data_IF_130321862056
#
_entry.id   IF_130321862056
#
_cell.length_a   1.000
_cell.length_b   1.000
_cell.length_c   1.000
_cell.angle_alpha   90.00
_cell.angle_beta   90.00
_cell.angle_gamma   90.00
#
_symmetry.space_group_name_H-M   'P 1'
#
loop_
_entity.id
_entity.type
_entity.pdbx_description
1 polymer ?
#
# COMPACT_ATOMS: atom_id res chain seq x y z
N UNK A 1 -50.02 -10.51 9.75
CA UNK A 1 -49.14 -10.29 9.21
C UNK A 1 -48.93 -8.96 8.29
N UNK A 2 -48.50 -7.79 9.03
CA UNK A 2 -48.95 -7.05 8.36
C UNK A 2 -48.38 -6.46 7.00
N UNK A 3 -48.85 -5.84 5.87
CA UNK A 3 -48.73 -5.38 4.18
C UNK A 3 -47.52 -4.65 4.27
N UNK A 4 -47.17 -3.82 5.70
CA UNK A 4 -46.29 -2.88 5.67
C UNK A 4 -44.56 -3.56 5.54
N UNK A 5 -44.74 -4.87 6.34
CA UNK A 5 -43.71 -5.71 6.25
C UNK A 5 -43.21 -6.47 4.93
N UNK A 6 -44.39 -6.82 4.16
CA UNK A 6 -44.16 -7.16 2.63
C UNK A 6 -43.67 -6.10 1.96
N UNK A 7 -44.22 -4.78 2.03
CA UNK A 7 -43.57 -3.58 0.88
C UNK A 7 -42.05 -3.72 1.24
N UNK A 8 -41.97 -3.53 2.31
CA UNK A 8 -40.75 -3.25 2.78
C UNK A 8 -39.30 -4.15 2.32
N UNK A 9 -39.95 -5.34 2.19
CA UNK A 9 -39.09 -6.68 1.80
C UNK A 9 -39.38 -6.45 0.79
N UNK A 10 -40.48 -6.15 -0.16
CA UNK A 10 -40.12 -5.68 -1.73
C UNK A 10 -39.79 -4.93 -2.42
N UNK A 11 -39.40 -3.80 -1.90
CA UNK A 11 -38.93 -2.12 -1.76
C UNK A 11 -37.42 -2.80 -2.06
N UNK A 12 -36.63 -3.64 -0.81
CA UNK A 12 -35.58 -3.74 -0.29
C UNK A 12 -34.93 -4.86 -1.24
N UNK A 13 -35.93 -5.86 -2.06
CA UNK A 13 -35.69 -6.49 -2.76
C UNK A 13 -35.69 -6.03 -4.62
N UNK A 14 -36.14 -5.19 -4.71
CA UNK A 14 -36.13 -4.33 -5.87
C UNK A 14 -34.84 -3.24 -5.55
N UNK A 15 -34.94 -2.77 -4.53
CA UNK A 15 -33.93 -1.89 -4.56
C UNK A 15 -32.47 -2.85 -4.64
N UNK A 16 -32.57 -3.90 -4.19
CA UNK A 16 -30.86 -5.40 -4.39
C UNK A 16 -31.10 -5.44 -5.74
N UNK A 17 -31.95 -5.54 -6.79
CA UNK A 17 -31.53 -5.96 -7.95
C UNK A 17 -31.83 -4.49 -8.61
N UNK A 18 -32.30 -3.62 -8.62
CA UNK A 18 -31.46 -2.52 -9.42
C UNK A 18 -30.60 -1.90 -9.58
N UNK A 19 -29.85 -2.42 -7.55
CA UNK A 19 -28.17 -1.86 -8.15
C UNK A 19 -27.46 -2.60 -8.75
N UNK A 20 -27.86 -4.03 -8.65
CA UNK A 20 -26.88 -5.50 -8.75
C UNK A 20 -26.45 -5.78 -10.06
N UNK A 21 -27.75 -5.19 -11.40
CA UNK A 21 -27.57 -5.41 -12.63
C UNK A 21 -26.39 -4.30 -13.23
N UNK A 22 -26.35 -2.84 -12.76
CA UNK A 22 -25.89 -1.79 -12.97
C UNK A 22 -24.47 -2.45 -12.61
N UNK A 23 -24.22 -2.79 -11.85
CA UNK A 23 -22.98 -3.14 -11.13
C UNK A 23 -22.43 -4.78 -11.82
N UNK A 24 -23.17 -5.73 -12.16
CA UNK A 24 -22.51 -6.40 -12.87
C UNK A 24 -22.40 -5.94 -14.03
N UNK A 25 -23.09 -5.45 -14.82
CA UNK A 25 -23.12 -4.62 -16.40
C UNK A 25 -21.18 -3.70 -16.63
N UNK A 26 -21.13 -2.86 -15.84
CA UNK A 26 -19.79 -1.86 -15.48
C UNK A 26 -18.96 -2.82 -14.90
N UNK A 27 -19.19 -3.81 -14.30
CA UNK A 27 -17.74 -5.06 -13.60
C UNK A 27 -17.61 -5.86 -14.89
N UNK A 28 -18.48 -6.54 -15.51
CA UNK A 28 -18.28 -7.18 -16.99
C UNK A 28 -17.84 -6.46 -18.20
N UNK A 29 -18.08 -5.27 -18.06
CA UNK A 29 -17.10 -4.35 -19.01
C UNK A 29 -16.04 -4.03 -18.54
N UNK A 30 -16.06 -3.32 -18.10
CA UNK A 30 -14.44 -3.33 -16.92
C UNK A 30 -13.53 -4.92 -16.91
N UNK A 31 -14.22 -6.30 -16.77
CA UNK A 31 -13.19 -7.46 -16.97
C UNK A 31 -12.89 -7.72 -18.06
N UNK A 32 -13.68 -7.12 -19.31
CA UNK A 32 -12.95 -7.11 -20.81
C UNK A 32 -12.31 -5.93 -21.19
N UNK A 33 -12.54 -4.83 -20.93
CA UNK A 33 -11.20 -3.69 -21.02
C UNK A 33 -9.99 -4.18 -20.01
N UNK A 34 -9.90 -4.83 -19.18
CA UNK A 34 -8.66 -4.99 -18.57
C UNK A 34 -7.86 -5.92 -19.61
N UNK A 35 -8.13 -6.93 -19.93
CA UNK A 35 -8.49 -7.85 -21.07
C UNK A 35 -7.64 -7.49 -22.21
N UNK A 36 -8.52 -6.38 -22.84
CA UNK A 36 -7.73 -5.50 -23.93
C UNK A 36 -6.46 -4.85 -23.65
N UNK A 37 -6.45 -4.22 -22.59
CA UNK A 37 -5.26 -3.53 -22.38
C UNK A 37 -3.71 -4.73 -21.52
N UNK A 38 -4.08 -5.76 -21.51
CA UNK A 38 -3.08 -6.52 -21.51
C UNK A 38 -2.19 -6.76 -22.11
N UNK A 39 -3.08 -6.62 -23.82
CA UNK A 39 -2.31 -7.04 -24.76
C UNK A 39 -2.18 -5.62 -25.37
N UNK A 40 -2.10 -4.55 -24.93
CA UNK A 40 -1.71 -3.18 -25.40
C UNK A 40 -0.63 -2.88 -24.72
N UNK A 41 -0.48 -3.13 -23.22
CA UNK A 41 0.50 -3.00 -22.34
C UNK A 41 1.36 -4.00 -23.15
N UNK A 42 1.60 -5.33 -23.49
CA UNK A 42 2.14 -6.06 -23.93
C UNK A 42 2.83 -5.53 -24.82
N UNK A 43 2.49 -5.24 -26.03
CA UNK A 43 2.89 -4.92 -27.44
C UNK A 43 3.66 -3.31 -26.90
N UNK A 44 3.26 -2.25 -25.85
CA UNK A 44 4.03 -1.11 -25.77
C UNK A 44 4.93 -1.63 -24.90
N UNK A 45 4.96 -2.27 -23.67
CA UNK A 45 6.29 -2.99 -23.00
C UNK A 45 7.35 -3.38 -23.93
N UNK A 46 6.98 -4.11 -24.95
CA UNK A 46 8.27 -4.58 -26.00
C UNK A 46 8.52 -3.61 -26.57
N UNK A 47 7.74 -2.81 -27.48
CA UNK A 47 7.78 -1.24 -27.71
C UNK A 47 8.99 -0.50 -27.57
N UNK A 48 8.85 -0.03 -25.76
CA UNK A 48 9.36 0.69 -25.44
C UNK A 48 10.58 0.44 -24.33
N UNK A 49 10.55 -1.11 -24.19
CA UNK A 49 11.60 -1.47 -23.30
C UNK A 49 12.39 -2.61 -23.80
N UNK A 50 11.76 -2.88 -24.66
CA UNK A 50 12.24 -4.31 -25.22
C UNK A 50 12.18 -5.91 -24.78
N UNK A 51 11.38 -5.70 -23.57
CA UNK A 51 11.03 -6.70 -22.95
C UNK A 51 8.91 -6.65 -22.70
N UNK A 52 8.17 -7.08 -22.68
CA UNK A 52 7.38 -7.43 -22.18
C UNK A 52 7.35 -7.93 -20.38
N UNK A 53 6.61 -6.72 -19.88
CA UNK A 53 6.28 -6.88 -18.22
C UNK A 53 4.91 -8.38 -17.93
N UNK A 54 6.03 -9.32 -17.10
CA UNK A 54 4.72 -10.05 -16.93
C UNK A 54 3.82 -9.34 -16.03
N UNK A 55 2.76 -9.95 -16.07
CA UNK A 55 1.24 -9.42 -15.89
C UNK A 55 0.47 -11.34 -14.93
N UNK A 56 -0.07 -10.61 -14.53
CA UNK A 56 -1.35 -11.67 -13.28
C UNK A 56 -2.47 -12.53 -14.19
N UNK A 57 -2.53 -11.92 -15.43
CA UNK A 57 -3.33 -12.31 -16.31
C UNK A 57 -3.55 -13.36 -16.88
N UNK A 58 -2.66 -14.42 -16.65
CA UNK A 58 -2.25 -15.73 -17.67
C UNK A 58 -2.10 -16.82 -16.41
N UNK A 59 -2.78 -18.08 -16.65
CA UNK A 59 -2.92 -19.07 -15.65
C UNK A 59 -1.64 -19.38 -15.20
N UNK A 60 0.07 -19.16 -16.23
CA UNK A 60 1.36 -19.92 -15.48
C UNK A 60 1.70 -18.88 -13.99
N UNK A 61 1.85 -19.35 -12.80
CA UNK A 61 2.48 -18.51 -12.19
C UNK A 61 3.56 -17.96 -12.63
N UNK A 62 3.97 -16.90 -12.38
CA UNK A 62 5.21 -16.44 -13.19
C UNK A 62 5.88 -15.61 -12.09
N UNK A 63 7.18 -16.13 -11.54
CA UNK A 63 7.70 -14.92 -10.99
C UNK A 63 8.26 -13.99 -12.06
N UNK A 64 9.10 -13.21 -11.30
CA UNK A 64 10.29 -12.06 -12.44
C UNK A 64 10.98 -12.01 -13.33
N UNK A 65 11.57 -13.64 -13.36
CA UNK A 65 12.63 -14.19 -13.60
C UNK A 65 12.40 -16.08 -14.00
N UNK A 66 10.88 -15.93 -14.01
CA UNK A 66 10.50 -17.38 -14.64
C UNK A 66 11.15 -18.49 -13.43
N UNK A 67 11.27 -18.50 -12.64
CA UNK A 67 11.79 -20.01 -11.69
C UNK A 67 10.20 -19.73 -10.85
N UNK A 68 9.86 -21.12 -10.37
CA UNK A 68 8.78 -21.02 -9.16
C UNK A 68 9.30 -20.72 -8.02
N UNK A 69 8.73 -19.50 -7.39
CA UNK A 69 8.97 -18.94 -6.36
C UNK A 69 8.13 -19.77 -4.89
N UNK A 70 8.56 -19.75 -3.87
CA UNK A 70 7.98 -20.45 -3.06
C UNK A 70 6.10 -19.69 -2.59
N UNK A 71 5.57 -20.99 -2.37
CA UNK A 71 3.74 -20.77 -2.60
C UNK A 71 3.30 -19.54 -1.83
N UNK A 72 4.06 -19.26 -0.63
CA UNK A 72 3.51 -18.76 0.42
C UNK A 72 3.87 -16.90 0.32
N UNK A 73 4.71 -16.42 -0.41
CA UNK A 73 4.86 -15.35 -0.41
C UNK A 73 4.27 -14.46 -2.00
N UNK A 74 2.93 -14.97 -2.53
CA UNK A 74 2.52 -13.87 -3.45
C UNK A 74 1.01 -14.31 -3.21
N UNK A 75 0.43 -13.05 -3.32
CA UNK A 75 -1.25 -13.04 -3.24
C UNK A 75 -2.01 -13.77 -4.52
N UNK A 76 -2.56 -14.58 -3.31
CA UNK A 76 -3.23 -15.50 -4.44
C UNK A 76 -4.95 -14.45 -5.26
N UNK A 77 -5.15 -13.40 -4.27
CA UNK A 77 -5.58 -12.25 -4.82
C UNK A 77 -5.52 -11.37 -5.79
N UNK A 78 -3.84 -11.59 -6.50
CA UNK A 78 -3.42 -11.03 -7.60
C UNK A 78 -3.93 -12.10 -9.11
N UNK A 79 -4.06 -13.21 -9.34
CA UNK A 79 -4.38 -13.98 -9.78
C UNK A 79 -6.49 -14.44 -9.97
N UNK A 80 -7.17 -13.62 -8.92
CA UNK A 80 -8.39 -13.95 -8.93
C UNK A 80 -9.50 -13.41 -9.85
N UNK A 81 -10.55 -14.01 -10.46
CA UNK A 81 -11.34 -13.78 -11.14
C UNK A 81 -10.99 -14.00 -12.35
N UNK A 82 -9.46 -14.67 -12.82
CA UNK A 82 -8.96 -15.16 -13.91
C UNK A 82 -8.98 -16.62 -14.95
N UNK A 83 -10.00 -17.62 -14.07
CA UNK A 83 -9.99 -18.44 -14.72
C UNK A 83 -10.85 -19.06 -15.43
N UNK A 84 -11.53 -18.54 -16.19
CA UNK A 84 -12.94 -18.69 -16.29
C UNK A 84 -13.01 -18.12 -18.21
N UNK A 85 -12.62 -17.24 -18.25
CA UNK A 85 -12.70 -16.68 -20.00
C UNK A 85 -11.52 -16.67 -21.06
N UNK A 86 -11.29 -17.80 -20.81
CA UNK A 86 -9.74 -17.99 -21.49
C UNK A 86 -9.67 -17.93 -23.29
N UNK A 87 -11.14 -18.77 -23.41
CA UNK A 87 -11.59 -18.83 -25.04
C UNK A 87 -12.21 -17.43 -25.87
N UNK A 88 -12.95 -16.77 -25.13
CA UNK A 88 -12.90 -15.69 -25.72
C UNK A 88 -11.68 -14.39 -25.43
N UNK A 89 -11.11 -14.55 -24.77
CA UNK A 89 -9.45 -13.50 -24.50
C UNK A 89 -8.61 -13.98 -26.08
N UNK A 90 -8.57 -15.23 -26.50
CA UNK A 90 -7.97 -15.96 -27.35
C UNK A 90 -8.13 -15.19 -28.37
N UNK A 91 -9.13 -15.02 -29.36
CA UNK A 91 -9.94 -14.41 -29.99
C UNK A 91 -9.32 -13.20 -30.16
N UNK A 92 -9.53 -12.53 -29.20
CA UNK A 92 -9.41 -10.75 -29.55
C UNK A 92 -7.73 -10.49 -29.35
N UNK A 93 -7.19 -11.21 -28.20
CA UNK A 93 -5.92 -11.77 -28.36
C UNK A 93 -5.09 -11.79 -29.84
N UNK A 94 -5.72 -12.70 -30.61
CA UNK A 94 -4.72 -12.91 -32.20
C UNK A 94 -5.57 -11.33 -32.96
N UNK A 95 -6.51 -11.02 -32.99
CA UNK A 95 -7.35 -10.14 -33.61
C UNK A 95 -6.27 -8.83 -33.54
N UNK A 96 -6.08 -8.14 -31.93
CA UNK A 96 -5.20 -7.21 -32.08
C UNK A 96 -4.00 -7.40 -32.35
N UNK A 97 -3.40 -8.73 -32.13
CA UNK A 97 -2.15 -9.61 -32.44
C UNK A 97 -1.89 -9.43 -34.14
N UNK A 98 -2.91 -9.28 -34.87
CA UNK A 98 -3.11 -9.17 -36.35
C UNK A 98 -2.98 -8.01 -36.50
N UNK A 99 -4.17 -6.99 -35.99
CA UNK A 99 -4.14 -5.24 -36.33
C UNK A 99 -2.34 -4.79 -36.08
N UNK A 100 -1.65 -4.92 -34.85
CA UNK A 100 -0.37 -4.77 -34.05
C UNK A 100 0.86 -5.21 -35.63
N UNK A 101 0.32 -6.74 -35.76
CA UNK A 101 1.56 -7.31 -36.33
C UNK A 101 1.02 -6.57 -38.00
N UNK A 102 -0.15 -5.87 -38.51
CA UNK A 102 -0.11 -5.23 -39.96
C UNK A 102 0.93 -3.94 -40.04
N UNK A 103 0.87 -3.87 -38.84
CA UNK A 103 1.72 -2.28 -38.48
C UNK A 103 3.87 -2.50 -38.59
N UNK A 104 3.64 -3.62 -38.65
CA UNK A 104 5.33 -4.39 -39.02
C UNK A 104 6.36 -3.44 -39.46
N UNK A 105 5.56 -2.63 -40.87
CA UNK A 105 7.29 -1.77 -41.23
C UNK A 105 7.67 -0.70 -39.93
N UNK A 106 6.94 -0.16 -39.29
CA UNK A 106 7.03 0.55 -38.23
C UNK A 106 8.32 0.43 -36.95
N UNK A 107 7.45 -1.44 -36.61
CA UNK A 107 8.20 -1.46 -35.35
C UNK A 107 10.24 -1.97 -35.97
N UNK A 108 10.47 -2.61 -37.66
CA UNK A 108 12.01 -2.45 -37.58
C UNK A 108 12.62 -1.02 -37.53
N UNK A 109 11.97 -0.26 -38.22
CA UNK A 109 12.57 1.11 -38.31
C UNK A 109 12.49 1.69 -36.99
N UNK A 110 11.89 1.53 -36.04
CA UNK A 110 12.29 1.95 -34.93
C UNK A 110 13.06 1.27 -34.27
N UNK A 111 12.98 0.04 -33.87
CA UNK A 111 13.97 -0.66 -33.45
C UNK A 111 15.38 -0.08 -33.68
N UNK A 112 15.60 -0.44 -34.97
CA UNK A 112 17.26 0.00 -35.62
C UNK A 112 17.74 1.28 -35.22
N UNK A 113 16.44 2.60 -35.23
CA UNK A 113 16.64 3.70 -35.05
C UNK A 113 17.39 3.83 -33.44
N UNK A 114 16.72 3.25 -32.38
CA UNK A 114 16.85 3.62 -31.01
C UNK A 114 18.19 2.25 -30.76
N UNK A 115 18.27 1.41 -31.29
CA UNK A 115 20.22 0.80 -31.71
C UNK A 115 21.02 1.53 -31.31
N UNK A 116 21.22 2.71 -32.15
CA UNK A 116 22.20 3.57 -32.39
C UNK A 116 22.60 4.22 -31.11
N UNK A 117 21.47 4.37 -29.85
CA UNK A 117 21.97 5.27 -28.75
C UNK A 117 21.92 4.08 -28.13
N UNK A 118 23.16 3.51 -27.45
CA UNK A 118 23.65 2.26 -26.55
C UNK A 118 23.10 2.52 -25.02
N UNK A 119 22.53 3.29 -24.53
CA UNK A 119 22.02 3.67 -23.26
C UNK A 119 20.90 2.78 -22.56
N UNK A 120 20.61 2.14 -23.17
CA UNK A 120 19.13 1.70 -23.49
C UNK A 120 19.17 0.54 -21.64
N UNK A 121 19.94 -0.20 -21.59
CA UNK A 121 20.26 -0.59 -20.24
C UNK A 121 21.05 -0.14 -19.09
N UNK A 122 20.40 1.10 -18.78
CA UNK A 122 20.68 1.79 -17.51
C UNK A 122 19.00 2.49 -16.99
N UNK A 123 18.06 2.44 -17.59
CA UNK A 123 16.51 3.18 -17.45
C UNK A 123 16.13 2.12 -16.34
N UNK A 124 16.56 2.23 -14.66
CA UNK A 124 15.75 1.93 -13.64
C UNK A 124 14.22 1.89 -13.76
N UNK A 125 13.50 2.93 -14.61
CA UNK A 125 12.22 3.81 -14.44
C UNK A 125 11.76 3.30 -15.39
N UNK A 126 10.04 2.37 -14.95
CA UNK A 126 9.61 1.76 -16.60
C UNK A 126 9.20 3.11 -17.66
N UNK A 127 8.65 2.67 -18.92
CA UNK A 127 8.09 3.81 -19.30
C UNK A 127 6.80 4.54 -19.03
N UNK A 128 6.07 3.98 -18.22
CA UNK A 128 5.08 4.63 -18.19
C UNK A 128 4.81 5.21 -16.71
N UNK A 129 5.99 5.06 -16.18
CA UNK A 129 6.02 5.73 -14.86
C UNK A 129 6.35 6.98 -15.15
N UNK A 130 6.74 8.04 -13.89
CA UNK A 130 7.28 9.26 -13.73
C UNK A 130 8.77 9.24 -13.52
N UNK A 131 9.00 10.37 -14.88
CA UNK A 131 10.53 10.66 -14.62
C UNK A 131 10.86 11.71 -14.42
N UNK A 132 9.88 12.24 -13.28
CA UNK A 132 10.78 13.53 -12.92
C UNK A 132 12.12 13.46 -12.12
N UNK A 133 13.11 14.54 -11.86
CA UNK A 133 13.75 14.66 -10.88
C UNK A 133 13.48 13.91 -9.41
N UNK A 134 12.50 14.57 -8.70
CA UNK A 134 12.40 13.77 -7.08
C UNK A 134 11.56 12.19 -7.44
N UNK A 135 10.92 11.83 -8.41
CA UNK A 135 10.68 10.34 -8.34
C UNK A 135 11.80 9.49 -8.33
N UNK A 136 12.79 10.22 -9.15
CA UNK A 136 13.86 9.04 -10.12
C UNK A 136 15.34 9.53 -8.95
N UNK A 137 15.15 10.24 -7.98
CA UNK A 137 16.67 10.59 -7.41
C UNK A 137 16.96 9.42 -6.50
N UNK A 138 16.57 8.84 -6.43
CA UNK A 138 17.00 7.30 -5.32
C UNK A 138 17.91 6.31 -6.61
N UNK A 139 17.79 6.77 -7.79
CA UNK A 139 18.67 6.39 -8.90
C UNK A 139 20.10 6.55 -9.33
N UNK A 140 19.98 7.63 -8.54
CA UNK A 140 21.09 8.48 -8.50
C UNK A 140 22.44 8.09 -7.52
N UNK A 141 21.90 6.98 -6.87
CA UNK A 141 22.75 6.70 -5.65
C UNK A 141 23.46 5.18 -5.72
N UNK A 142 24.02 4.44 -5.68
CA UNK A 142 25.10 3.36 -5.93
C UNK A 142 24.24 2.36 -4.63
N UNK A 143 23.90 2.66 -3.59
CA UNK A 143 23.50 1.90 -2.66
C UNK A 143 22.08 2.83 -2.28
N UNK A 144 20.74 2.56 -3.16
CA UNK A 144 19.42 2.99 -2.49
C UNK A 144 19.24 2.65 -1.32
N UNK A 145 18.61 3.52 -0.21
CA UNK A 145 18.00 3.72 0.78
C UNK A 145 16.31 4.17 0.93
N UNK A 146 15.82 3.24 2.26
CA UNK A 146 14.55 4.07 2.11
C UNK A 146 14.94 5.80 2.65
N UNK A 147 13.64 6.49 2.11
CA UNK A 147 13.80 8.04 2.71
C UNK A 147 13.23 7.84 3.72
N UNK A 148 14.11 8.77 5.13
CA UNK A 148 14.26 8.70 6.08
C UNK A 148 13.83 10.09 6.14
N UNK A 149 12.72 10.84 7.20
CA UNK A 149 12.78 12.06 7.66
C UNK A 149 12.84 12.13 9.32
N UNK A 150 13.91 12.94 10.09
CA UNK A 150 14.80 12.66 10.83
C UNK A 150 14.03 14.07 11.45
N UNK A 151 13.38 13.77 12.79
CA UNK A 151 13.18 14.94 13.95
C UNK A 151 13.84 14.64 14.79
N UNK A 152 15.20 15.53 15.35
CA UNK A 152 16.06 15.44 16.40
C UNK A 152 15.89 15.94 17.50
N UNK A 153 16.16 14.71 18.50
CA UNK A 153 15.79 15.92 20.10
C UNK A 153 16.91 16.77 20.23
N UNK A 154 16.51 17.90 20.96
CA UNK A 154 17.54 18.94 20.89
C UNK A 154 18.85 18.79 21.85
N UNK A 155 19.59 18.92 21.15
CA UNK A 155 21.38 18.69 21.67
C UNK A 155 21.94 19.59 22.55
N UNK A 156 20.87 19.53 23.80
CA UNK A 156 21.00 19.97 25.09
C UNK A 156 20.80 18.62 25.80
N UNK A 157 19.61 17.42 25.31
CA UNK A 157 19.60 16.25 25.98
C UNK A 157 20.90 15.46 25.97
N UNK A 158 20.71 14.95 27.30
CA UNK A 158 21.78 14.06 27.88
C UNK A 158 21.30 12.41 26.63
N UNK A 159 22.43 12.01 25.59
CA UNK A 159 22.30 10.83 24.71
C UNK A 159 21.86 9.93 25.26
N UNK A 160 22.63 9.59 26.25
CA UNK A 160 21.86 8.19 26.96
C UNK A 160 20.31 8.54 27.48
N UNK A 161 19.64 9.26 27.67
CA UNK A 161 17.68 9.41 27.73
C UNK A 161 17.17 9.51 26.53
N UNK A 162 17.43 9.63 25.38
CA UNK A 162 16.51 9.83 23.89
C UNK A 162 16.39 9.01 23.51
N UNK A 163 15.14 8.06 23.73
CA UNK A 163 14.31 6.81 23.00
C UNK A 163 13.88 7.39 21.64
N UNK A 164 14.12 6.40 20.84
CA UNK A 164 14.11 5.81 19.16
C UNK A 164 11.99 5.71 19.02
N UNK A 165 11.64 6.35 18.19
CA UNK A 165 10.68 6.18 17.77
C UNK A 165 10.34 6.19 16.25
N UNK A 166 10.00 5.09 15.34
CA UNK A 166 9.90 4.68 14.07
C UNK A 166 8.45 4.76 13.66
N UNK A 167 8.05 5.64 12.82
CA UNK A 167 6.61 6.00 12.29
C UNK A 167 6.96 5.62 10.87
N UNK A 168 5.73 4.69 10.77
CA UNK A 168 5.49 3.66 9.55
C UNK A 168 4.03 4.17 9.07
N UNK A 169 3.74 4.47 7.85
CA UNK A 169 2.86 5.16 7.54
C UNK A 169 1.92 3.93 6.18
N UNK A 170 0.68 4.17 6.07
CA UNK A 170 0.06 3.28 5.07
C UNK A 170 -0.03 3.41 3.99
N UNK A 171 -0.91 2.53 3.10
CA UNK A 171 -0.67 2.48 1.75
C UNK A 171 -0.96 3.74 0.92
N UNK A 172 -0.43 4.35 -0.05
CA UNK A 172 -0.16 5.50 -0.88
C UNK A 172 -0.23 7.07 0.01
N UNK A 173 0.92 6.90 0.52
CA UNK A 173 1.01 7.18 1.91
C UNK A 173 3.00 7.79 1.74
N UNK A 174 2.85 8.92 2.63
CA UNK A 174 4.17 9.24 2.53
C UNK A 174 4.52 9.38 4.54
N UNK A 175 5.66 9.69 4.58
CA UNK A 175 6.43 10.28 6.26
C UNK A 175 5.83 11.40 6.06
N UNK A 176 5.55 12.24 5.37
CA UNK A 176 4.33 13.59 4.92
C UNK A 176 3.29 13.68 6.05
N UNK A 177 2.55 12.35 6.43
CA UNK A 177 1.51 12.34 6.98
C UNK A 177 1.60 12.10 8.18
N UNK A 178 2.85 11.70 8.85
CA UNK A 178 3.15 12.14 10.11
C UNK A 178 4.23 13.54 10.70
N UNK A 179 4.81 13.80 9.43
CA UNK A 179 5.34 15.20 9.84
C UNK A 179 5.22 16.47 9.68
N UNK A 180 3.90 16.32 9.22
CA UNK A 180 2.89 17.63 8.50
C UNK A 180 1.76 17.45 9.66
N UNK A 181 1.27 16.44 10.41
CA UNK A 181 0.35 16.18 11.40
C UNK A 181 0.64 16.23 12.46
N UNK A 182 1.41 14.97 12.89
CA UNK A 182 1.51 14.67 14.18
C UNK A 182 3.17 15.18 15.00
N UNK A 183 3.90 15.42 14.38
CA UNK A 183 5.13 16.01 14.41
C UNK A 183 5.28 17.20 14.90
N UNK A 184 4.32 18.36 14.36
CA UNK A 184 4.02 19.57 15.02
C UNK A 184 3.64 19.77 16.08
N UNK A 185 3.01 18.95 16.75
CA UNK A 185 2.07 18.46 18.12
C UNK A 185 3.01 18.06 18.73
N UNK A 186 3.66 17.05 18.57
CA UNK A 186 4.59 16.26 19.40
C UNK A 186 6.01 17.14 19.76
N UNK A 187 5.79 18.17 19.44
CA UNK A 187 7.18 19.21 19.72
C UNK A 187 6.68 20.36 20.39
N UNK A 188 5.62 20.72 19.85
CA UNK A 188 5.42 21.41 20.93
C UNK A 188 5.55 21.66 22.72
N UNK A 189 5.18 19.97 22.91
CA UNK A 189 5.53 19.16 24.87
C UNK A 189 6.86 19.43 24.76
N UNK A 190 7.16 19.84 25.94
CA UNK A 190 8.95 19.89 26.66
C UNK A 190 9.63 18.28 26.57
N UNK A 191 8.57 17.34 26.81
CA UNK A 191 8.92 15.87 26.96
C UNK A 191 9.57 15.88 25.35
N UNK A 192 9.13 16.06 24.29
CA UNK A 192 9.81 15.31 22.55
C UNK A 192 11.18 15.81 23.32
N UNK A 193 11.61 16.53 23.87
CA UNK A 193 13.34 16.44 23.84
C UNK A 193 13.80 15.32 24.40
N UNK A 194 13.04 14.14 24.66
CA UNK A 194 13.60 13.09 25.42
C UNK A 194 13.15 11.25 24.28
N UNK A 195 12.40 11.95 23.23
CA UNK A 195 12.51 11.39 21.57
C UNK A 195 12.92 11.95 20.37
N UNK A 196 13.89 11.06 19.74
CA UNK A 196 14.11 10.84 18.71
C UNK A 196 13.05 9.99 17.74
N UNK A 197 12.37 10.94 16.75
CA UNK A 197 11.55 10.41 15.44
C UNK A 197 12.42 10.03 14.53
N UNK A 198 11.32 8.87 13.30
CA UNK A 198 11.75 8.60 12.52
C UNK A 198 10.91 8.09 11.44
N UNK A 199 10.48 9.21 10.58
CA UNK A 199 9.36 8.91 9.63
C UNK A 199 9.78 7.96 8.28
N UNK A 200 9.51 7.46 8.21
CA UNK A 200 10.15 6.29 6.61
C UNK A 200 9.25 6.42 5.83
N UNK A 201 9.34 6.79 4.53
CA UNK A 201 8.77 6.37 3.59
C UNK A 201 9.23 4.77 2.97
N UNK A 202 7.83 4.08 3.22
CA UNK A 202 8.07 2.27 2.87
C UNK A 202 8.21 2.09 1.22
N UNK A 203 8.89 0.94 0.41
CA UNK A 203 9.52 0.80 -0.26
C UNK A 203 8.22 1.06 -1.49
N UNK A 204 8.59 1.88 -2.38
CA UNK A 204 7.46 1.86 -3.58
C UNK A 204 7.20 3.08 -2.96
N UNK A 205 7.17 4.23 -2.18
CA UNK A 205 6.36 4.80 -2.20
C UNK A 205 7.21 6.33 -1.82
N UNK A 206 6.14 7.56 -1.50
CA UNK A 206 7.07 8.44 -1.33
C UNK A 206 8.16 8.79 -2.14
N UNK A 207 9.20 9.01 -1.83
CA UNK A 207 10.69 9.34 -1.86
C UNK A 207 11.64 8.22 -2.38
N UNK A 208 11.22 7.01 -1.40
CA UNK A 208 11.78 5.98 -1.66
C UNK A 208 11.91 5.22 -2.92
N UNK A 209 13.12 4.14 -3.00
CA UNK A 209 13.13 3.52 -4.02
C UNK A 209 11.92 2.52 -4.74
N UNK A 210 11.74 2.75 -5.78
CA UNK A 210 10.77 2.05 -6.60
C UNK A 210 11.25 1.01 -7.73
N UNK A 211 12.30 0.21 -6.94
CA UNK A 211 12.77 -0.88 -7.72
C UNK A 211 11.25 -1.71 -8.90
N UNK A 212 12.38 -1.39 -10.34
CA UNK A 212 11.23 -2.48 -11.50
C UNK A 212 10.77 -4.18 -11.22
N UNK A 213 11.89 -4.60 -10.47
CA UNK A 213 12.16 -5.81 -10.18
C UNK A 213 11.79 -6.59 -8.54
N UNK A 214 11.09 -5.95 -7.84
CA UNK A 214 10.77 -5.70 -6.67
C UNK A 214 9.60 -6.32 -6.56
N UNK A 215 8.86 -7.19 -5.81
CA UNK A 215 7.62 -7.68 -5.36
C UNK A 215 6.72 -7.41 -4.46
N UNK A 216 7.33 -6.22 -3.87
CA UNK A 216 7.11 -5.28 -2.74
C UNK A 216 6.43 -6.45 -1.62
N UNK A 217 7.40 -7.95 -1.05
CA UNK A 217 6.39 -8.66 -0.44
C UNK A 217 6.46 -7.82 1.06
N UNK A 218 5.79 -8.38 2.28
CA UNK A 218 5.73 -8.00 3.41
C UNK A 218 7.41 -8.43 3.92
N UNK A 219 7.91 -9.23 3.62
CA UNK A 219 9.38 -9.58 4.23
C UNK A 219 10.49 -8.52 3.67
N UNK A 220 10.36 -8.01 2.25
CA UNK A 220 11.24 -7.23 1.61
C UNK A 220 11.12 -6.02 2.49
N UNK A 221 9.96 -4.97 2.17
CA UNK A 221 9.51 -3.87 3.26
C UNK A 221 10.00 -4.22 4.65
N UNK A 222 10.22 -5.02 5.68
CA UNK A 222 10.82 -5.17 6.51
C UNK A 222 12.41 -5.00 6.53
N UNK A 223 13.15 -6.33 5.61
CA UNK A 223 14.67 -5.91 5.33
C UNK A 223 14.81 -4.44 4.48
N UNK A 224 14.38 -3.40 4.18
CA UNK A 224 14.77 -2.61 3.34
C UNK A 224 14.41 -1.53 4.73
N UNK A 225 13.54 -1.55 5.68
CA UNK A 225 13.42 -0.80 7.01
C UNK A 225 14.81 -1.27 7.86
N UNK A 226 15.04 -2.19 8.00
CA UNK A 226 16.30 -2.76 8.64
C UNK A 226 17.26 -2.31 7.92
N UNK A 227 17.83 -2.51 7.35
CA UNK A 227 18.77 -1.96 6.32
C UNK A 227 18.75 -0.24 6.58
N UNK A 228 18.10 0.38 6.24
CA UNK A 228 17.91 1.86 5.67
C UNK A 228 17.47 2.86 6.91
N UNK A 229 17.39 1.94 8.19
CA UNK A 229 16.78 2.80 9.45
C UNK A 229 17.33 2.03 10.34
N UNK A 230 17.42 0.61 11.08
CA UNK A 230 17.73 0.25 12.02
C UNK A 230 19.66 0.21 12.20
N UNK A 231 19.77 -0.48 10.78
CA UNK A 231 21.33 -0.92 10.80
C UNK A 231 21.81 0.66 10.66
N UNK A 232 21.22 1.58 10.13
CA UNK A 232 21.71 3.10 9.11
C UNK A 232 21.88 3.64 10.95
N UNK A 233 21.21 4.08 11.55
CA UNK A 233 21.12 4.61 12.53
C UNK A 233 21.24 3.78 14.10
N UNK A 234 22.13 3.06 13.11
CA UNK A 234 21.81 1.63 14.97
C UNK A 234 21.58 2.06 16.23
N UNK A 235 19.78 1.85 15.96
CA UNK A 235 19.05 1.95 16.72
C UNK A 235 18.76 0.30 17.69
N UNK A 236 19.46 0.23 18.54
CA UNK A 236 19.16 -0.87 19.66
C UNK A 236 18.01 -1.08 20.32
N UNK A 237 16.78 0.08 20.74
CA UNK A 237 15.88 -0.02 21.12
C UNK A 237 15.01 1.19 20.91
N UNK A 238 14.02 0.80 20.01
CA UNK A 238 12.83 1.83 19.58
C UNK A 238 11.95 1.70 19.49
N UNK A 239 10.47 2.32 19.76
CA UNK A 239 8.77 2.29 19.58
C UNK A 239 8.71 2.49 17.75
N UNK A 240 7.24 1.88 17.67
CA UNK A 240 6.80 1.69 16.61
C UNK A 240 5.62 2.04 16.45
N UNK A 241 5.10 3.26 15.72
CA UNK A 241 4.22 4.03 15.51
C UNK A 241 3.87 3.69 14.20
N UNK A 242 2.49 2.98 13.74
CA UNK A 242 1.95 2.74 12.22
C UNK A 242 0.44 2.86 12.18
N UNK A 243 0.68 3.01 11.00
CA UNK A 243 -1.25 3.49 10.40
C UNK A 243 -1.53 2.84 9.12
N UNK A 244 -2.62 2.00 9.27
CA UNK A 244 -2.96 1.49 8.08
C UNK A 244 -2.16 0.13 7.92
N UNK A 245 -1.85 -0.08 6.72
CA UNK A 245 -0.86 -1.13 6.31
C UNK A 245 0.19 -0.99 6.64
N UNK A 246 0.40 0.19 7.67
CA UNK A 246 2.31 -0.14 8.13
C UNK A 246 2.23 -0.64 9.18
N UNK A 247 0.97 -0.99 9.93
CA UNK A 247 0.51 -2.35 11.16
C UNK A 247 1.16 -3.31 10.97
N UNK A 248 1.09 -3.63 9.51
CA UNK A 248 0.97 -5.13 9.11
C UNK A 248 2.48 -4.98 9.17
N UNK A 249 3.44 -4.63 8.36
CA UNK A 249 4.76 -4.13 8.32
C UNK A 249 4.92 -4.11 9.87
N UNK A 250 4.84 -2.94 10.78
CA UNK A 250 5.13 -3.06 11.67
C UNK A 250 5.19 -3.95 12.64
N UNK A 251 4.20 -5.02 12.47
CA UNK A 251 3.78 -6.36 13.10
C UNK A 251 5.03 -7.26 12.83
N UNK A 252 5.03 -7.33 11.77
CA UNK A 252 5.80 -8.45 11.01
C UNK A 252 7.24 -8.53 11.73
N UNK A 253 7.44 -9.46 12.38
CA UNK A 253 8.96 -9.95 12.86
C UNK A 253 10.17 -10.05 12.44
N UNK A 254 10.62 -9.12 12.40
CA UNK A 254 12.11 -9.17 11.57
C UNK A 254 12.56 -10.39 11.53
N UNK A 255 12.40 -11.76 10.72
CA UNK A 255 12.55 -12.79 11.40
C UNK A 255 14.18 -13.45 10.19
N UNK A 256 14.80 -12.42 10.54
CA UNK A 256 16.34 -12.48 9.81
C UNK A 256 17.47 -11.54 10.58
N UNK A 257 17.22 -11.52 12.55
CA UNK A 257 19.09 -11.47 12.49
C UNK A 257 18.38 -12.43 14.07
N UNK A 258 19.70 -13.22 14.34
CA UNK A 258 19.71 -13.49 15.83
C UNK A 258 20.77 -12.18 16.58
N UNK A 259 21.12 -11.34 15.89
CA UNK A 259 21.85 -10.24 16.29
C UNK A 259 21.67 -9.06 16.64
N UNK A 260 20.05 -9.35 17.04
CA UNK A 260 19.49 -7.89 17.77
C UNK A 260 19.13 -8.28 18.83
N UNK A 261 20.05 -7.84 19.79
CA UNK A 261 19.42 -8.17 20.88
C UNK A 261 18.02 -8.05 22.18
N UNK A 262 17.31 -8.53 21.92
CA UNK A 262 16.13 -8.84 23.36
C UNK A 262 15.33 -7.59 24.03
N UNK A 263 15.34 -6.41 23.31
CA UNK A 263 14.97 -4.98 23.94
C UNK A 263 14.16 -4.36 23.39
N UNK A 264 13.19 -5.28 22.17
CA UNK A 264 12.35 -4.30 21.76
C UNK A 264 11.17 -3.65 22.40
N UNK A 265 10.75 -2.65 22.36
CA UNK A 265 9.48 -1.93 22.61
C UNK A 265 8.34 -1.99 21.59
N UNK A 266 8.30 -2.64 20.80
CA UNK A 266 7.21 -2.29 19.38
C UNK A 266 6.04 -2.28 19.92
N UNK A 267 5.68 -0.74 19.73
CA UNK A 267 4.19 -0.41 20.33
C UNK A 267 3.53 -0.34 19.01
N UNK A 268 3.18 -1.26 18.81
CA UNK A 268 2.38 -0.94 17.12
C UNK A 268 1.30 -0.18 17.49
N UNK A 269 0.99 0.95 17.26
CA UNK A 269 -0.51 1.46 17.11
C UNK A 269 -1.19 1.09 15.74
N UNK A 270 -2.10 0.04 16.05
CA UNK A 270 -2.92 -0.46 14.50
C UNK A 270 -4.16 0.36 13.87
N UNK A 271 -4.40 0.32 13.01
CA UNK A 271 -5.20 0.70 11.92
C UNK A 271 -5.62 0.02 10.71
N UNK A 272 -5.54 -1.65 11.02
CA UNK A 272 -6.57 -2.29 10.01
C UNK A 272 -7.11 -2.92 10.15
N UNK A 273 -8.16 -3.85 9.93
CA UNK A 273 -8.74 -4.66 10.02
C UNK A 273 -7.84 -6.21 10.20
N UNK A 274 -8.07 -6.64 11.80
CA UNK A 274 -7.54 -7.98 12.07
C UNK A 274 -8.88 -8.51 11.37
N UNK A 275 -8.14 -9.91 10.61
CA UNK A 275 -9.22 -10.58 10.30
C UNK A 275 -8.91 -11.94 11.14
N UNK A 276 -9.32 -12.87 11.64
CA UNK A 276 -8.46 -13.86 12.65
C UNK A 276 -7.79 -14.72 10.91
N UNK A 277 -7.21 -15.30 11.31
CA UNK A 277 -6.55 -15.58 10.29
C UNK A 277 -7.21 -17.52 9.53
N UNK A 278 -7.44 -17.22 8.68
CA UNK A 278 -8.02 -18.69 8.59
C UNK A 278 -7.94 -18.77 6.64
N UNK A 279 -8.18 -20.21 6.39
CA UNK A 279 -7.96 -20.01 5.27
C UNK A 279 -8.77 -19.59 4.06
N UNK A 280 -7.97 -18.45 3.19
CA UNK A 280 -8.71 -17.45 2.25
C UNK A 280 -9.00 -16.67 2.16
N UNK A 281 -8.35 -16.05 3.84
CA UNK A 281 -8.30 -14.37 4.76
C UNK A 281 -7.84 -13.67 3.64
N UNK A 282 -7.12 -13.83 2.64
CA UNK A 282 -6.36 -12.67 1.97
C UNK A 282 -8.08 -12.47 1.11
N UNK A 283 -8.60 -13.44 0.63
CA UNK A 283 -9.50 -12.97 -0.37
C UNK A 283 -10.70 -12.68 0.55
N UNK A 284 -11.15 -13.04 1.27
CA UNK A 284 -12.00 -12.00 2.17
C UNK A 284 -11.63 -11.15 2.80
N UNK A 285 -10.20 -10.06 3.22
CA UNK A 285 -10.25 -9.26 3.36
C UNK A 285 -10.38 -8.28 2.10
N UNK A 286 -9.56 -8.55 0.99
CA UNK A 286 -10.24 -7.89 -0.89
C UNK A 286 -11.14 -7.85 -0.94
N UNK A 287 -12.80 -8.50 -0.77
CA UNK A 287 -13.66 -8.37 -0.73
C UNK A 287 -14.10 -7.73 0.26
N UNK A 288 -13.80 -7.72 1.65
CA UNK A 288 -14.54 -6.63 2.44
C UNK A 288 -14.03 -5.06 2.49
N UNK A 289 -12.28 -4.89 2.39
CA UNK A 289 -12.26 -3.49 2.59
C UNK A 289 -11.98 -2.79 0.68
N UNK A 290 -12.45 -3.91 -0.51
CA UNK A 290 -12.30 -3.10 -1.57
C UNK A 290 -13.45 -4.28 -2.55
N UNK A 291 -14.73 -3.90 -1.92
CA UNK A 291 -15.83 -4.77 -2.90
C UNK A 291 -16.13 -3.99 -3.92
N UNK A 292 -16.31 -4.65 -5.30
CA UNK A 292 -16.68 -4.31 -6.50
C UNK A 292 -18.15 -3.54 -6.13
N UNK A 293 -18.31 -2.22 -6.01
CA UNK A 293 -19.46 -1.34 -6.01
C UNK A 293 -19.05 -0.06 -6.36
N UNK A 294 -20.25 0.52 -7.44
CA UNK A 294 -20.06 1.40 -8.18
C UNK A 294 -20.30 2.77 -7.05
N UNK A 295 -20.65 2.13 -5.71
CA UNK A 295 -20.84 3.91 -5.36
C UNK A 295 -20.69 3.70 -3.37
N UNK A 296 -19.89 4.26 -2.90
CA UNK A 296 -19.63 5.50 -3.36
C UNK A 296 -18.53 5.79 -4.64
N UNK A 297 -17.52 7.14 -5.04
CA UNK A 297 -16.97 7.24 -6.11
C UNK A 297 -15.62 6.04 -5.59
N UNK A 298 -15.12 6.72 -4.48
CA UNK A 298 -14.11 6.22 -3.95
C UNK A 298 -14.29 4.40 -3.77
N UNK A 299 -15.27 4.14 -3.70
CA UNK A 299 -15.02 2.71 -3.56
C UNK A 299 -14.73 2.13 -5.16
N UNK A 300 -15.25 2.76 -6.40
CA UNK A 300 -15.74 2.17 -7.55
C UNK A 300 -13.78 2.38 -7.92
N UNK A 301 -13.11 3.79 -7.46
CA UNK A 301 -12.12 3.95 -7.88
C UNK A 301 -10.91 2.90 -6.98
N UNK A 302 -10.91 2.61 -5.57
CA UNK A 302 -10.59 1.29 -5.39
C UNK A 302 -11.18 0.02 -5.87
N UNK A 303 -11.77 -0.50 -6.39
CA UNK A 303 -12.38 -1.69 -7.38
C UNK A 303 -11.55 -1.25 -7.97
N UNK A 304 -11.54 -0.13 -8.59
CA UNK A 304 -10.64 -0.26 -10.05
C UNK A 304 -9.02 -0.78 -9.31
N UNK A 305 -8.53 0.15 -9.05
CA UNK A 305 -6.91 -0.05 -8.30
C UNK A 305 -6.81 -1.25 -7.91
N UNK A 306 -7.84 -2.46 -7.27
CA UNK A 306 -7.17 -3.29 -7.19
C UNK A 306 -7.37 -4.71 -7.54
N UNK A 307 -8.61 -4.76 -8.71
CA UNK A 307 -9.44 -5.93 -9.23
C UNK A 307 -8.85 -5.90 -10.76
N UNK A 308 -8.04 -4.88 -11.09
CA UNK A 308 -7.41 -4.81 -12.52
C UNK A 308 -6.77 -4.18 -12.49
N UNK A 309 -5.66 -5.12 -13.25
CA UNK A 309 -4.21 -4.62 -13.07
C UNK A 309 -3.71 -3.50 -14.15
N UNK A 310 -4.24 -3.87 -14.96
CA UNK A 310 -3.90 -2.91 -16.52
C UNK A 310 -5.01 -1.89 -16.50
N UNK A 311 -5.84 -1.85 -16.19
CA UNK A 311 -7.06 -0.84 -15.95
C UNK A 311 -6.47 0.38 -14.90
N UNK A 312 -6.08 -0.29 -13.85
CA UNK A 312 -5.20 0.37 -12.75
C UNK A 312 -3.61 0.95 -13.30
N UNK A 313 -3.39 0.06 -13.95
CA UNK A 313 -1.91 0.64 -15.15
C UNK A 313 -2.55 2.12 -15.52
N UNK A 314 -3.12 1.93 -16.31
CA UNK A 314 -4.03 3.30 -16.59
C UNK A 314 -4.06 4.37 -15.58
N UNK A 315 -4.86 4.18 -14.61
CA UNK A 315 -4.83 5.28 -13.82
C UNK A 315 -3.68 5.92 -13.34
N UNK A 316 -2.53 5.19 -13.07
CA UNK A 316 -1.52 5.77 -12.79
C UNK A 316 -0.10 6.22 -13.69
N UNK A 317 -0.57 5.61 -15.27
CA UNK A 317 -0.49 6.42 -16.39
C UNK A 317 -1.05 8.08 -16.17
N UNK A 318 -2.26 8.12 -16.23
CA UNK A 318 -2.87 9.34 -16.26
C UNK A 318 -2.42 10.44 -14.92
N UNK A 319 -2.54 9.68 -13.89
CA UNK A 319 -2.50 10.46 -12.50
C UNK A 319 -0.91 10.54 -11.90
N UNK A 320 -0.77 9.59 -11.63
CA UNK A 320 0.80 9.26 -10.85
C UNK A 320 1.99 9.70 -12.21
N UNK A 321 2.08 9.19 -13.17
CA UNK A 321 2.97 9.79 -13.95
C UNK A 321 3.05 11.23 -14.23
N UNK A 322 2.02 11.91 -14.49
CA UNK A 322 1.84 13.27 -14.93
C UNK A 322 1.52 13.98 -13.58
N UNK A 323 1.68 13.58 -12.22
CA UNK A 323 1.67 14.71 -10.88
C UNK A 323 1.79 15.77 -11.04
N UNK A 324 2.85 16.30 -11.92
CA UNK A 324 3.29 17.67 -12.23
C UNK A 324 2.26 18.81 -12.33
N UNK A 325 2.04 18.11 -13.28
CA UNK A 325 0.67 18.95 -14.46
C UNK A 325 -0.66 19.00 -13.75
N UNK A 326 -0.86 17.58 -12.95
CA UNK A 326 -1.98 18.08 -12.07
C UNK A 326 -2.08 18.62 -10.94
N UNK A 327 -0.45 19.06 -10.12
CA UNK A 327 0.02 19.73 -9.13
C UNK A 327 -0.25 21.30 -9.72
N UNK A 328 0.25 21.17 -10.76
CA UNK A 328 0.55 22.97 -11.12
C UNK A 328 -1.26 23.27 -11.51
N UNK A 329 -2.33 22.19 -11.94
CA UNK A 329 -3.39 22.56 -12.22
C UNK A 329 -3.86 22.91 -11.14
N UNK A 330 -4.08 22.17 -9.53
CA UNK A 330 -4.53 22.07 -8.58
C UNK A 330 -3.98 23.89 -8.18
N UNK A 331 -2.78 24.03 -8.10
CA UNK A 331 -2.33 25.49 -8.01
C UNK A 331 -3.25 26.92 -8.19
N UNK A 332 -3.21 26.53 -9.78
CA UNK A 332 -4.14 27.74 -10.24
C UNK A 332 -5.40 27.35 -10.28
N UNK A 333 -6.04 26.31 -10.12
CA UNK A 333 -7.46 26.17 -9.70
C UNK A 333 -7.55 27.04 -8.02
N UNK A 334 -6.85 26.79 -7.26
CA UNK A 334 -7.39 26.84 -5.92
C UNK A 334 -6.56 28.05 -5.70
N UNK A 335 -5.73 28.37 -6.60
CA UNK A 335 -4.94 30.01 -5.75
C UNK A 335 -3.97 29.55 -4.84
N UNK A 336 -3.50 27.94 -4.76
CA UNK A 336 -2.45 28.09 -3.59
C UNK A 336 -1.58 27.84 -3.70
N UNK A 337 -0.28 28.26 -2.91
CA UNK A 337 0.62 28.22 -3.48
C UNK A 337 1.56 26.55 -3.04
N UNK A 338 0.80 25.72 -2.27
CA UNK A 338 1.02 24.53 -1.93
C UNK A 338 -0.20 23.68 -2.32
N UNK A 339 -0.07 22.16 -2.46
CA UNK A 339 -1.11 21.43 -2.79
C UNK A 339 -1.12 20.37 -1.18
N UNK A 340 -2.40 20.21 -0.93
CA UNK A 340 -2.48 19.08 0.25
C UNK A 340 -1.33 17.85 0.09
N UNK A 341 -0.66 17.77 1.44
CA UNK A 341 -0.26 16.63 1.31
C UNK A 341 -0.76 15.73 1.13
N UNK A 342 -1.57 15.11 1.51
CA UNK A 342 -2.18 13.78 1.09
C UNK A 342 -2.75 13.49 -0.23
N UNK A 343 -3.11 15.11 -1.46
CA UNK A 343 -3.59 14.80 -2.34
C UNK A 343 -1.86 14.30 -3.07
N UNK A 344 -0.68 14.93 -2.89
CA UNK A 344 0.38 14.86 -3.31
C UNK A 344 0.84 13.41 -3.56
N UNK A 345 0.77 12.88 -1.95
CA UNK A 345 1.60 11.76 -1.25
C UNK A 345 0.61 10.60 -1.99
N UNK A 346 -0.37 10.69 -2.64
CA UNK A 346 -1.42 9.89 -3.11
C UNK A 346 -0.83 9.52 -5.08
N UNK A 347 0.39 10.44 -4.90
CA UNK A 347 0.48 10.41 -6.60
C UNK A 347 2.06 9.77 -6.73
N UNK A 348 2.83 9.78 -4.92
CA UNK A 348 4.24 9.40 -5.22
C UNK A 348 4.22 7.94 -5.23
N UNK A 349 4.16 7.33 -5.97
CA UNK A 349 3.81 5.72 -5.93
C UNK A 349 3.82 5.55 -8.03
N UNK A 350 4.59 4.31 -8.11
CA UNK A 350 4.20 3.51 -9.42
C UNK A 350 3.18 2.31 -9.57
N UNK A 351 2.90 2.08 -10.81
CA UNK A 351 1.70 1.16 -10.51
C UNK A 351 2.03 0.05 -9.65
N UNK A 352 3.39 -0.38 -10.41
CA UNK A 352 4.08 -1.27 -10.15
C UNK A 352 3.65 -1.48 -8.36
N UNK A 353 4.74 -0.55 -7.95
CA UNK A 353 4.29 -0.78 -6.60
C UNK A 353 3.12 -0.67 -5.46
N UNK A 354 2.18 0.45 -5.93
CA UNK A 354 0.95 0.29 -5.63
C UNK A 354 0.47 -0.98 -5.86
N UNK A 355 0.01 -1.43 -7.11
CA UNK A 355 -0.06 -3.15 -7.32
C UNK A 355 0.12 -4.12 -6.06
N UNK A 356 1.51 -4.38 -6.27
CA UNK A 356 2.42 -5.48 -5.47
C UNK A 356 2.43 -5.02 -3.66
N UNK A 357 2.49 -4.09 -3.74
CA UNK A 357 2.37 -3.53 -2.14
C UNK A 357 0.86 -3.93 -1.50
N UNK A 358 -0.14 -3.60 -2.16
CA UNK A 358 -1.62 -3.78 -1.85
C UNK A 358 -1.90 -5.52 -1.91
N UNK A 359 -1.35 -5.79 -3.24
CA UNK A 359 -1.63 -7.32 -3.05
C UNK A 359 -0.43 -8.41 -1.73
N UNK A 360 0.48 -8.13 -1.67
CA UNK A 360 1.22 -8.80 -0.98
C UNK A 360 1.62 -8.40 0.24
N UNK A 361 0.88 -7.32 0.59
CA UNK A 361 0.97 -6.44 2.03
C UNK A 361 -0.18 -6.62 2.49
N UNK A 362 -1.19 -5.78 2.26
CA UNK A 362 -2.12 -5.57 2.73
C UNK A 362 -3.49 -6.86 2.74
N UNK A 363 -3.54 -7.54 2.01
CA UNK A 363 -3.88 -8.73 1.71
C UNK A 363 -3.33 -9.77 2.23
N UNK A 364 -2.02 -10.69 1.84
CA UNK A 364 -1.32 -11.24 2.44
C UNK A 364 -0.82 -11.59 3.82
N UNK A 365 -0.98 -9.57 4.20
CA UNK A 365 0.08 -9.99 5.70
C UNK A 365 -0.99 -9.79 6.88
N UNK A 366 -2.49 -9.91 6.40
CA UNK A 366 -3.54 -10.32 7.51
C UNK A 366 -3.27 -11.78 7.78
N UNK A 367 -3.12 -12.53 6.98
CA UNK A 367 -2.98 -13.88 7.34
C UNK A 367 -1.88 -14.21 8.14
N UNK A 368 -0.32 -13.65 8.26
CA UNK A 368 0.63 -13.35 8.87
C UNK A 368 0.03 -12.45 10.51
N UNK A 369 -0.61 -11.71 10.83
CA UNK A 369 -0.92 -10.91 11.83
C UNK A 369 -0.89 -11.95 13.01
N UNK A 370 -1.76 -13.19 12.83
CA UNK A 370 -2.00 -13.90 13.86
C UNK A 370 -0.86 -14.42 14.47
N UNK A 371 0.16 -14.92 13.44
CA UNK A 371 1.69 -15.48 14.19
C UNK A 371 2.43 -14.49 14.49
N UNK A 372 2.56 -13.22 13.86
CA UNK A 372 3.37 -12.26 14.51
C UNK A 372 2.79 -11.85 16.12
N UNK A 373 1.52 -11.42 16.10
CA UNK A 373 1.44 -10.97 16.94
C UNK A 373 1.41 -12.35 18.40
N UNK A 374 1.23 -13.21 18.03
CA UNK A 374 1.45 -14.95 18.71
C UNK A 374 3.17 -14.59 19.60
N UNK A 375 3.99 -14.42 18.43
CA UNK A 375 5.45 -14.15 18.65
C UNK A 375 5.90 -12.88 19.56
N UNK A 376 5.40 -11.77 19.25
CA UNK A 376 4.99 -10.90 20.33
C UNK A 376 4.79 -10.58 21.42
N UNK A 377 3.33 -12.03 21.33
CA UNK A 377 3.38 -11.91 22.74
C UNK A 377 4.20 -12.97 23.25
N UNK A 378 4.56 -13.58 23.35
CA UNK A 378 5.00 -14.74 23.66
C UNK A 378 6.75 -14.34 24.26
N UNK A 379 7.33 -13.10 23.20
CA UNK A 379 8.24 -12.18 23.75
C UNK A 379 8.17 -10.97 24.33
N UNK A 380 6.82 -11.41 25.00
CA UNK A 380 6.22 -10.07 26.00
C UNK A 380 6.37 -8.85 25.64
N UNK A 381 6.30 -8.16 24.58
CA UNK A 381 6.15 -7.29 24.40
C UNK A 381 4.77 -6.33 24.27
N UNK A 382 4.64 -5.35 24.64
CA UNK A 382 3.43 -4.60 24.74
C UNK A 382 2.90 -4.22 23.19
N UNK A 383 1.49 -4.48 23.26
CA UNK A 383 0.86 -3.84 21.45
C UNK A 383 -0.38 -3.19 22.38
N UNK A 384 -0.39 -1.66 21.37
CA UNK A 384 -1.42 -1.17 22.27
C UNK A 384 -2.15 -0.80 20.80
N UNK A 385 -3.58 -1.00 20.71
CA UNK A 385 -3.98 -1.65 19.30
C UNK A 385 -5.26 -0.11 19.65
N UNK A 386 -5.23 0.99 18.65
CA UNK A 386 -6.04 2.35 19.02
C UNK A 386 -6.94 2.27 17.57
N UNK A 387 -8.25 2.67 18.11
CA UNK A 387 -9.20 2.00 16.50
C UNK A 387 -10.33 3.00 16.80
N UNK A 388 -10.95 3.68 16.03
CA UNK A 388 -11.79 4.45 16.09
C UNK A 388 -13.43 3.51 15.79
N UNK A 389 -14.34 4.13 16.62
CA UNK A 389 -15.33 3.79 16.73
C UNK A 389 -16.11 3.81 15.42
N UNK A 390 -16.12 4.22 14.56
CA UNK A 390 -16.54 4.39 13.21
C UNK A 390 -15.71 4.17 11.82
N UNK A 391 -14.66 3.12 12.58
CA UNK A 391 -13.95 2.96 11.57
C UNK A 391 -14.76 2.05 11.03
N UNK A 392 -14.64 1.78 9.57
CA UNK A 392 -15.48 0.70 9.15
C UNK A 392 -14.73 -0.15 7.73
N UNK A 393 -13.35 0.02 7.92
CA UNK A 393 -12.14 -1.11 7.44
C UNK A 393 -12.19 -2.39 8.23
N UNK A 394 -12.26 -2.38 9.61
CA UNK A 394 -12.15 -3.83 10.59
C UNK A 394 -13.54 -4.06 10.41
N UNK A 395 -13.52 -5.76 10.47
CA UNK A 395 -15.08 -6.50 11.12
C UNK A 395 -15.57 -6.09 11.95
N UNK A 396 -16.80 -5.74 12.40
CA UNK A 396 -17.64 -5.37 13.59
C UNK A 396 -16.96 -6.17 14.62
N UNK A 397 -16.55 -7.54 15.05
CA UNK A 397 -16.41 -8.47 15.49
C UNK A 397 -14.71 -8.37 15.93
N UNK A 398 -14.15 -7.44 15.34
CA UNK A 398 -12.41 -7.67 15.39
C UNK A 398 -12.80 -7.23 16.55
N UNK A 399 -12.94 -5.98 17.86
CA UNK A 399 -12.40 -6.27 18.83
C UNK A 399 -12.32 -7.26 20.01
N UNK A 400 -13.71 -7.72 19.99
CA UNK A 400 -13.67 -9.00 20.47
C UNK A 400 -12.71 -10.19 20.17
N UNK A 401 -12.30 -10.32 18.73
CA UNK A 401 -11.68 -11.55 18.74
C UNK A 401 -10.35 -11.38 19.10
N UNK A 402 -9.92 -10.34 18.52
CA UNK A 402 -8.65 -9.88 19.29
C UNK A 402 -8.30 -9.64 20.79
N UNK A 403 -9.07 -9.73 21.31
CA UNK A 403 -9.42 -9.68 23.05
C UNK A 403 -9.23 -10.95 23.53
N UNK A 404 -9.94 -11.85 22.85
CA UNK A 404 -10.25 -13.40 23.25
C UNK A 404 -9.40 -13.91 22.72
N UNK A 405 -8.66 -13.77 21.57
CA UNK A 405 -7.00 -14.54 21.24
C UNK A 405 -5.80 -13.67 21.50
N UNK A 406 -5.95 -12.50 22.09
CA UNK A 406 -4.34 -11.99 23.07
C UNK A 406 -4.78 -11.15 24.06
N UNK A 407 -5.19 -11.86 24.88
CA UNK A 407 -5.54 -10.60 26.21
C UNK A 407 -5.00 -10.05 26.58
N UNK A 408 -3.40 -9.95 26.38
CA UNK A 408 -2.59 -8.99 26.70
C UNK A 408 -2.31 -7.68 26.09
N UNK A 409 -3.64 -7.72 24.60
CA UNK A 409 -3.30 -6.46 23.72
C UNK A 409 -3.97 -5.38 24.42
N UNK A 410 -3.59 -3.99 24.54
CA UNK A 410 -3.89 -3.15 25.11
C UNK A 410 -4.98 -2.40 23.93
N UNK A 411 -6.37 -2.38 24.14
CA UNK A 411 -7.39 -1.70 22.86
C UNK A 411 -7.80 -0.25 23.77
N UNK A 412 -7.39 0.64 22.95
CA UNK A 412 -8.09 1.62 23.18
C UNK A 412 -9.11 2.37 22.07
N UNK A 413 -10.07 2.48 22.44
CA UNK A 413 -11.18 3.08 21.38
C UNK A 413 -11.44 4.54 21.48
N UNK A 414 -11.25 5.49 20.34
CA UNK A 414 -11.42 6.69 20.19
C UNK A 414 -12.89 6.79 19.47
N UNK A 415 -13.80 7.31 20.36
CA UNK A 415 -15.23 7.83 20.13
C UNK A 415 -15.40 8.88 18.56
N UNK A 416 -16.08 8.43 17.68
CA UNK A 416 -16.72 9.14 16.80
C UNK A 416 -14.91 9.30 15.73
N UNK A 417 -14.49 8.60 15.60
CA UNK A 417 -13.38 8.62 14.91
C UNK A 417 -13.45 7.41 13.63
N UNK A 418 -13.25 7.53 12.43
CA UNK A 418 -13.22 6.77 11.78
C UNK A 418 -11.44 6.75 11.09
N UNK A 419 -11.07 5.51 10.16
CA UNK A 419 -10.28 5.16 9.73
C UNK A 419 -8.87 6.37 9.74
N UNK A 420 -9.10 7.80 9.19
CA UNK A 420 -8.45 8.55 8.91
C UNK A 420 -8.46 9.38 10.17
N UNK A 421 -9.85 10.03 10.48
CA UNK A 421 -9.81 10.70 11.59
C UNK A 421 -9.73 10.57 12.81
N UNK A 422 -8.67 9.78 13.29
CA UNK A 422 -8.52 9.60 14.32
C UNK A 422 -6.95 10.05 14.57
N UNK A 423 -6.37 10.24 13.13
CA UNK A 423 -5.03 11.20 13.37
C UNK A 423 -5.35 12.22 12.98
N UNK A 424 -6.05 12.51 11.84
CA UNK A 424 -6.45 13.88 11.47
C UNK A 424 -7.74 14.66 11.94
N UNK A 425 -7.26 15.88 12.30
CA UNK A 425 -8.40 16.45 12.74
C UNK A 425 -8.18 16.30 14.36
N UNK A 426 -7.34 15.04 15.42
CA UNK A 426 -7.46 14.85 16.63
C UNK A 426 -6.21 15.07 16.81
N UNK A 427 -4.54 15.86 16.17
CA UNK A 427 -3.27 15.67 16.04
C UNK A 427 -3.32 15.91 17.24
N UNK A 428 -3.64 16.98 18.47
CA UNK A 428 -3.27 17.19 19.96
C UNK A 428 -3.29 16.34 20.75
N UNK A 429 -4.83 15.24 21.03
CA UNK A 429 -5.50 14.78 21.36
C UNK A 429 -4.75 13.36 21.08
N UNK A 430 -4.07 12.65 19.90
CA UNK A 430 -3.10 11.93 19.87
C UNK A 430 -2.20 11.65 20.21
N UNK A 431 -1.25 12.77 20.34
CA UNK A 431 0.04 13.13 20.64
C UNK A 431 0.03 13.21 22.04
N UNK A 432 -0.99 13.44 22.75
CA UNK A 432 -1.18 13.54 24.18
C UNK A 432 -1.13 11.87 24.56
N UNK A 433 -2.23 11.24 24.03
CA UNK A 433 -2.20 9.90 24.25
C UNK A 433 -0.80 9.15 24.14
N UNK A 434 -0.09 9.37 22.92
CA UNK A 434 0.91 8.67 22.71
C UNK A 434 2.05 8.89 23.40
N UNK A 435 2.49 10.11 23.99
CA UNK A 435 2.78 10.28 25.23
C UNK A 435 2.93 9.51 26.70
N UNK A 436 1.44 9.59 26.76
CA UNK A 436 0.85 8.72 28.34
C UNK A 436 1.06 7.12 27.87
N UNK A 437 1.05 6.73 26.60
CA UNK A 437 1.49 5.44 26.21
C UNK A 437 3.07 5.26 26.38
N UNK A 438 3.65 6.59 26.12
CA UNK A 438 5.57 6.40 26.29
C UNK A 438 5.92 6.06 27.74
N UNK A 439 4.89 7.09 28.46
CA UNK A 439 5.32 7.11 29.69
C UNK A 439 5.28 5.90 30.91
N UNK A 440 4.22 4.88 30.16
CA UNK A 440 3.46 4.17 31.05
C UNK A 440 4.66 2.71 30.90
N UNK A 441 5.45 3.05 30.38
CA UNK A 441 6.84 2.19 29.40
C UNK A 441 7.88 1.70 30.94
#
# INVERSE_FOLDING_TARGET
MSDSTFLAKWRRKCAKHLLSVPNFVVFSYLDFLDSVFCVIYKHLDLLFEGKASPCYCTTKKIDINGQLSDDNEISETLQYGKRKKLKELVVLLRFVEDLLNKSKGFEAIYISKNRKNGDFYRVGNRWSDCGCDSCISWMKTDDPKLHVEVNKASSQGNPNRTENVIFIHGILSSSSFWTKTLFPKLSESKKMKEYQMYAVDILGHGKSPKPRDSLYTLKEHVEWIEKSLISEYKLNSFHVVAHSMGCIIGLAPSNLSPLLPLSFNIKIEWFQPYFPSKEGVEMRAMKWLTPKRLWPPTAFIWSIMVWYEHLSRCVCLLVCRNHRFWEALIKRLTSSRDVNFLVMDWTKHIHHSGWHTTHNVLYIGVKEMDKNLETLMKLKKRVHVIVGSRDKTSPPDFRHNIKTKFPDVELHNIPNAGHRSIILTRETDFAHNLFHIWENT
#
